data_IF_353101813203
#
_entry.id   IF_353101813203
#
_cell.length_a   1.000
_cell.length_b   1.000
_cell.length_c   1.000
_cell.angle_alpha   90.00
_cell.angle_beta   90.00
_cell.angle_gamma   90.00
#
_symmetry.space_group_name_H-M   'P 1'
#
loop_
_entity.id
_entity.type
_entity.pdbx_description
1 polymer ?
#
# COMPACT_ATOMS: atom_id res chain seq x y z
N UNK A 1 -4.61 -2.08 -10.31
CA UNK A 1 -3.12 -1.57 -9.51
C UNK A 1 -4.10 -0.46 -8.13
N UNK A 2 -3.13 -1.12 -7.44
CA UNK A 2 -4.17 -0.22 -5.96
C UNK A 2 -2.77 1.08 -5.50
N UNK A 3 -3.60 2.41 -5.39
CA UNK A 3 -2.77 3.49 -4.74
C UNK A 3 -2.77 3.17 -3.60
N UNK A 4 -1.80 3.85 -2.58
CA UNK A 4 -2.07 4.56 -1.45
C UNK A 4 -0.95 5.38 -0.87
N UNK A 5 -0.96 6.03 0.11
CA UNK A 5 -0.13 7.24 0.88
C UNK A 5 -0.76 8.82 0.50
N UNK A 6 -0.24 9.48 0.94
CA UNK A 6 -0.71 11.16 0.51
C UNK A 6 -0.92 11.35 -0.95
N UNK A 7 -0.01 11.14 -1.72
CA UNK A 7 0.03 11.09 -3.22
C UNK A 7 -0.86 10.82 -3.98
N UNK A 8 -1.75 9.61 -3.22
CA UNK A 8 -3.28 8.85 -3.95
C UNK A 8 -4.30 10.13 -4.03
N UNK A 9 -3.83 11.23 -2.66
CA UNK A 9 -5.63 11.94 -2.42
C UNK A 9 -4.94 13.12 -3.80
N UNK A 10 -3.95 13.39 -4.50
CA UNK A 10 -4.19 13.99 -5.30
C UNK A 10 -4.83 14.17 -6.50
N UNK A 11 -5.72 14.88 -6.98
CA UNK A 11 -7.03 15.35 -7.90
C UNK A 11 -6.95 14.61 -9.25
N UNK A 12 -7.30 13.58 -9.48
CA UNK A 12 -7.48 12.37 -10.76
C UNK A 12 -5.36 11.64 -11.14
N UNK A 13 -5.29 12.13 -10.07
CA UNK A 13 -4.21 10.67 -9.91
C UNK A 13 -4.40 9.47 -10.82
N UNK A 14 -5.48 8.89 -10.26
CA UNK A 14 -6.24 6.82 -10.66
C UNK A 14 -5.67 7.54 -11.76
N UNK A 15 -6.62 8.21 -12.40
CA UNK A 15 -6.86 8.36 -13.87
C UNK A 15 -5.61 8.55 -14.42
N UNK A 16 -4.73 9.72 -14.35
CA UNK A 16 -3.65 9.45 -15.27
C UNK A 16 -2.82 8.25 -14.85
N UNK A 17 -2.49 7.79 -13.98
CA UNK A 17 -1.62 6.53 -13.89
C UNK A 17 -2.31 5.40 -14.84
N UNK A 18 -3.60 5.62 -14.81
CA UNK A 18 -4.89 4.42 -15.64
C UNK A 18 -4.29 4.54 -17.20
N UNK A 19 -4.73 6.26 -17.74
CA UNK A 19 -4.38 6.20 -18.92
C UNK A 19 -3.16 6.12 -19.14
N UNK A 20 -1.92 6.65 -18.30
CA UNK A 20 -0.69 6.32 -19.00
C UNK A 20 0.33 4.76 -19.00
N UNK A 21 -0.36 3.86 -17.80
CA UNK A 21 -0.21 2.70 -17.93
C UNK A 21 -1.10 1.83 -18.72
N UNK A 22 -2.45 2.23 -19.46
CA UNK A 22 -3.20 1.09 -19.24
C UNK A 22 -3.83 0.10 -18.53
N UNK A 23 -2.89 -0.17 -17.05
CA UNK A 23 -3.52 -0.67 -15.94
C UNK A 23 -4.58 0.39 -15.05
N UNK A 24 -5.73 -0.30 -15.03
CA UNK A 24 -6.83 0.49 -14.20
C UNK A 24 -5.96 0.72 -12.69
N UNK A 25 -5.71 1.61 -12.30
CA UNK A 25 -5.57 2.49 -11.14
C UNK A 25 -6.70 3.04 -10.07
N UNK A 26 -6.89 2.50 -8.92
CA UNK A 26 -8.04 2.37 -7.70
C UNK A 26 -7.05 2.96 -6.11
N UNK A 27 -8.07 3.65 -6.03
CA UNK A 27 -7.50 4.50 -4.33
C UNK A 27 -7.95 3.73 -3.32
N UNK A 28 -7.06 3.35 -2.68
CA UNK A 28 -7.25 2.51 -1.10
C UNK A 28 -8.37 3.35 -0.55
N UNK A 29 -9.37 2.71 0.15
CA UNK A 29 -10.69 3.39 1.11
C UNK A 29 -9.85 4.78 1.67
N UNK A 30 -8.66 4.02 2.86
CA UNK A 30 -7.94 4.83 4.12
C UNK A 30 -6.66 4.89 3.41
N UNK A 31 -6.37 5.84 2.15
CA UNK A 31 -5.00 5.35 1.69
C UNK A 31 -3.60 6.00 2.40
N UNK A 32 -4.29 6.79 3.71
CA UNK A 32 -3.11 7.41 4.56
C UNK A 32 -2.84 6.37 5.47
N UNK A 33 -3.78 5.26 5.74
CA UNK A 33 -3.44 4.62 6.77
C UNK A 33 -3.10 3.21 6.52
N UNK A 34 -2.87 3.00 5.04
CA UNK A 34 -2.58 1.54 4.86
C UNK A 34 -1.05 1.27 4.95
N UNK A 35 -0.31 1.69 5.66
CA UNK A 35 0.65 1.32 5.62
C UNK A 35 0.84 1.41 7.50
N UNK A 36 0.52 2.11 8.00
CA UNK A 36 0.02 1.50 9.99
C UNK A 36 -0.52 0.32 9.91
N UNK A 37 -1.44 0.69 9.22
CA UNK A 37 -2.80 -0.83 9.27
C UNK A 37 -2.01 -2.04 8.86
N UNK A 38 -1.08 -1.92 7.50
CA UNK A 38 -0.34 -3.28 7.26
C UNK A 38 0.57 -3.86 8.27
N UNK A 39 1.17 -2.86 8.52
CA UNK A 39 2.39 -2.89 10.01
C UNK A 39 1.53 -3.38 11.25
N UNK A 40 0.40 -2.79 11.87
CA UNK A 40 -0.40 -3.76 12.71
C UNK A 40 -0.16 -4.89 12.37
N UNK A 41 -1.58 -5.55 11.01
CA UNK A 41 -1.66 -6.46 11.04
C UNK A 41 -0.81 -7.88 10.55
N UNK A 42 0.53 -6.98 10.59
CA UNK A 42 1.98 -7.91 10.74
C UNK A 42 2.78 -7.71 11.72
N UNK A 43 2.80 -7.28 12.95
CA UNK A 43 3.01 -7.28 14.05
C UNK A 43 1.84 -8.18 14.91
N UNK A 44 0.44 -8.51 14.69
CA UNK A 44 -0.32 -9.47 15.02
C UNK A 44 -0.13 -11.08 14.23
N UNK A 45 0.84 -10.93 13.43
CA UNK A 45 1.34 -12.41 13.02
C UNK A 45 2.90 -12.45 13.02
N UNK A 46 3.56 -11.64 13.78
CA UNK A 46 5.09 -12.09 13.79
C UNK A 46 5.73 -13.11 14.09
N UNK A 47 5.18 -14.08 14.46
CA UNK A 47 5.51 -15.06 14.54
C UNK A 47 5.77 -16.16 13.26
N UNK A 48 4.73 -15.77 12.50
CA UNK A 48 4.51 -16.23 10.90
C UNK A 48 6.05 -15.53 10.03
N UNK A 49 5.65 -13.70 10.51
CA UNK A 49 7.06 -13.55 9.16
C UNK A 49 8.50 -13.21 9.89
N UNK A 50 8.49 -13.82 11.43
CA UNK A 50 9.95 -13.62 12.02
C UNK A 50 10.68 -14.29 11.27
N UNK A 51 10.70 -15.29 9.89
CA UNK A 51 12.10 -16.12 9.36
C UNK A 51 11.68 -14.95 8.01
N UNK A 52 10.71 -14.58 7.85
CA UNK A 52 11.42 -13.73 6.49
C UNK A 52 11.41 -12.11 6.66
N UNK A 53 11.06 -11.56 7.69
CA UNK A 53 11.35 -9.84 7.72
C UNK A 53 12.62 -9.96 8.34
N UNK A 54 12.75 -10.59 9.15
CA UNK A 54 14.52 -10.26 9.92
C UNK A 54 15.46 -10.18 9.26
N UNK A 55 15.90 -9.25 8.75
CA UNK A 55 17.44 -9.68 8.39
C UNK A 55 18.49 -9.98 9.76
N UNK A 56 19.02 -10.66 9.26
CA UNK A 56 19.69 -11.22 10.61
C UNK A 56 21.13 -10.28 9.65
N UNK A 57 21.27 -9.12 10.67
CA UNK A 57 23.14 -8.41 10.70
C UNK A 57 24.26 -9.32 11.24
#
# INVERSE_FOLDING_TARGET
MTISGGTALLRNLDQLITSSTGVQAIVAEEPLLCVAKGTGVALENLDVYKKSIITRK
#
